data_IF_831137656462
#
_entry.id   IF_831137656462
#
_cell.length_a   1.000
_cell.length_b   1.000
_cell.length_c   1.000
_cell.angle_alpha   90.00
_cell.angle_beta   90.00
_cell.angle_gamma   90.00
#
_symmetry.space_group_name_H-M   'P 1'
#
loop_
_entity.id
_entity.type
_entity.pdbx_description
1 polymer ?
#
# COMPACT_ATOMS: atom_id res chain seq x y z
N UNK A 1 -7.12 13.19 -15.89
CA UNK A 1 -5.81 11.94 -16.04
C UNK A 1 -6.68 11.06 -14.73
N UNK A 2 -7.10 11.74 -13.56
CA UNK A 2 -7.02 10.48 -12.73
C UNK A 2 -8.45 9.49 -12.38
N UNK A 3 -9.73 9.80 -13.65
CA UNK A 3 -10.71 8.96 -13.20
C UNK A 3 -10.74 7.94 -14.57
N UNK A 4 -10.24 8.26 -15.42
CA UNK A 4 -9.66 7.02 -16.48
C UNK A 4 -8.97 5.83 -15.65
N UNK A 5 -8.00 5.88 -14.96
CA UNK A 5 -7.81 4.61 -14.50
C UNK A 5 -8.81 3.89 -13.20
N UNK A 6 -9.28 4.42 -12.79
CA UNK A 6 -10.34 4.14 -12.09
C UNK A 6 -11.21 3.27 -13.21
N UNK A 7 -11.61 3.67 -13.82
CA UNK A 7 -12.90 3.24 -14.46
C UNK A 7 -11.96 1.84 -15.25
N UNK A 8 -11.30 2.10 -15.60
CA UNK A 8 -10.02 0.51 -16.37
C UNK A 8 -10.29 -0.32 -15.16
N UNK A 9 -9.64 -0.13 -13.92
CA UNK A 9 -9.92 -0.81 -12.70
C UNK A 9 -11.24 -1.45 -12.32
N UNK A 10 -12.41 -0.52 -12.51
CA UNK A 10 -13.75 -1.04 -12.37
C UNK A 10 -14.16 -1.75 -13.08
N UNK A 11 -13.80 -1.71 -14.26
CA UNK A 11 -14.05 -2.60 -15.54
C UNK A 11 -13.46 -3.81 -15.40
N UNK A 12 -12.05 -4.00 -15.46
CA UNK A 12 -11.63 -5.27 -15.30
C UNK A 12 -11.99 -5.81 -14.05
N UNK A 13 -12.23 -5.36 -13.02
CA UNK A 13 -12.88 -6.11 -11.34
C UNK A 13 -14.05 -6.21 -12.27
N UNK A 14 -15.81 -5.70 -12.65
CA UNK A 14 -16.53 -6.25 -13.37
C UNK A 14 -16.41 -7.72 -14.11
N UNK A 15 -15.46 -7.15 -15.08
CA UNK A 15 -15.35 -8.53 -16.17
C UNK A 15 -14.48 -9.59 -15.42
N UNK A 16 -13.97 -9.69 -14.12
CA UNK A 16 -13.45 -11.00 -13.44
C UNK A 16 -14.85 -11.25 -12.75
N UNK A 17 -16.02 -10.60 -12.07
CA UNK A 17 -16.74 -10.90 -11.31
C UNK A 17 -17.97 -11.96 -12.71
N UNK A 18 -18.19 -11.40 -13.30
CA UNK A 18 -18.93 -11.96 -14.23
C UNK A 18 -18.71 -13.30 -14.95
N UNK A 19 -17.28 -13.63 -14.99
CA UNK A 19 -16.36 -14.89 -15.12
C UNK A 19 -16.56 -15.78 -14.09
N UNK A 20 -16.67 -15.10 -12.82
CA UNK A 20 -16.92 -15.83 -11.35
C UNK A 20 -18.25 -16.38 -11.32
N UNK A 21 -19.24 -15.52 -11.99
CA UNK A 21 -20.65 -16.04 -11.71
C UNK A 21 -21.11 -17.37 -12.89
N UNK A 22 -20.91 -17.93 -13.41
CA UNK A 22 -20.20 -19.01 -14.40
C UNK A 22 -20.26 -20.47 -13.24
N UNK A 23 -18.78 -19.80 -12.83
CA UNK A 23 -18.27 -20.77 -11.83
C UNK A 23 -19.01 -21.33 -10.35
N UNK A 24 -19.86 -20.37 -10.32
CA UNK A 24 -20.86 -20.82 -8.55
C UNK A 24 -21.83 -21.71 -9.01
N UNK A 25 -22.13 -22.01 -9.97
CA UNK A 25 -23.03 -22.74 -10.30
C UNK A 25 -22.93 -24.29 -9.76
N UNK A 26 -21.76 -24.75 -9.73
CA UNK A 26 -20.99 -26.10 -9.47
C UNK A 26 -20.80 -26.12 -7.38
N UNK A 27 -20.75 -25.32 -6.93
CA UNK A 27 -20.22 -25.08 -5.76
C UNK A 27 -20.96 -25.81 -4.61
N UNK A 28 -22.35 -26.36 -5.08
CA UNK A 28 -23.72 -26.41 -3.98
C UNK A 28 -22.93 -27.36 -2.91
N UNK A 29 -22.00 -28.33 -2.88
CA UNK A 29 -21.12 -29.01 -2.28
C UNK A 29 -19.87 -29.08 -1.76
N UNK A 30 -18.96 -27.80 -1.98
CA UNK A 30 -17.74 -27.87 -1.83
C UNK A 30 -17.85 -27.63 -0.23
N UNK A 31 -16.17 -27.79 0.43
CA UNK A 31 -16.07 -27.12 1.85
C UNK A 31 -15.77 -25.45 2.10
N UNK A 32 -16.71 -25.20 2.40
CA UNK A 32 -16.79 -23.35 2.59
C UNK A 32 -15.31 -23.06 3.06
N UNK A 33 -14.52 -23.90 3.80
CA UNK A 33 -12.54 -23.76 4.40
C UNK A 33 -12.09 -24.50 3.38
N UNK A 34 -11.63 -23.82 3.43
CA UNK A 34 -10.07 -24.69 2.16
C UNK A 34 -8.82 -24.13 2.28
N UNK A 35 -8.32 -23.59 4.04
CA UNK A 35 -7.46 -23.73 4.11
C UNK A 35 -6.92 -21.94 4.53
N UNK A 36 -5.50 -21.60 5.36
CA UNK A 36 -5.60 -20.49 5.07
C UNK A 36 -3.70 -19.98 4.57
N UNK A 37 -3.69 -19.21 3.80
CA UNK A 37 -2.39 -18.80 3.59
C UNK A 37 -1.68 -17.67 4.60
N UNK A 38 -0.24 -17.44 4.73
CA UNK A 38 0.29 -16.39 5.61
C UNK A 38 1.58 -16.10 5.44
N UNK A 39 1.82 -14.97 5.47
CA UNK A 39 3.85 -14.80 5.00
C UNK A 39 3.72 -13.23 5.30
N UNK A 40 5.30 -13.12 5.13
CA UNK A 40 5.68 -11.64 4.77
C UNK A 40 6.04 -11.11 3.12
N UNK A 41 6.22 -9.86 2.71
CA UNK A 41 6.29 -8.99 1.62
C UNK A 41 7.32 -7.90 2.41
N UNK A 42 8.24 -7.74 1.08
CA UNK A 42 8.83 -6.52 0.86
C UNK A 42 8.31 -5.43 0.12
N UNK A 43 8.23 -4.36 -0.36
CA UNK A 43 7.64 -3.64 -1.11
C UNK A 43 7.98 -2.32 -1.47
N UNK A 44 8.34 -1.64 -2.54
CA UNK A 44 8.74 -0.80 -3.02
C UNK A 44 7.41 0.22 -3.22
N UNK A 45 7.79 1.66 -3.93
CA UNK A 45 7.05 2.29 -4.91
C UNK A 45 7.23 3.38 -5.50
N UNK A 46 6.04 4.12 -5.00
CA UNK A 46 6.08 5.83 -5.79
C UNK A 46 5.36 6.56 -4.75
N UNK A 47 5.47 7.11 -3.75
CA UNK A 47 4.48 8.33 -3.05
C UNK A 47 4.50 9.18 -3.97
N UNK A 48 3.32 10.00 -4.52
CA UNK A 48 3.59 11.50 -4.83
C UNK A 48 2.99 11.91 -3.97
N UNK A 49 3.84 13.32 -3.84
CA UNK A 49 3.41 14.36 -3.25
C UNK A 49 2.17 14.76 -3.39
N UNK A 50 0.95 14.58 -2.78
CA UNK A 50 -0.13 15.40 -2.89
C UNK A 50 -0.27 16.77 -1.84
N UNK A 51 0.27 17.66 -2.29
CA UNK A 51 -0.55 19.52 -1.68
C UNK A 51 -2.10 20.04 -2.78
N UNK A 52 -2.52 20.37 -1.66
CA UNK A 52 -2.38 22.09 -1.62
C UNK A 52 -2.21 22.95 0.20
N UNK A 53 -2.16 21.70 1.01
CA UNK A 53 -2.34 22.02 2.34
C UNK A 53 -0.58 21.64 3.17
N UNK A 54 0.08 21.88 2.31
CA UNK A 54 1.31 20.88 3.19
C UNK A 54 1.57 22.03 4.14
N UNK A 55 2.07 21.44 5.38
CA UNK A 55 2.19 22.28 6.78
C UNK A 55 3.37 23.03 5.93
N UNK A 56 2.99 24.52 6.41
CA UNK A 56 4.08 25.80 6.26
C UNK A 56 5.07 26.03 7.67
N UNK A 57 6.23 25.75 7.13
CA UNK A 57 7.29 26.02 8.10
C UNK A 57 6.89 27.60 8.79
N UNK A 58 7.69 28.31 9.80
CA UNK A 58 8.17 29.46 10.22
C UNK A 58 8.38 30.22 9.12
N UNK A 59 9.25 29.89 7.75
CA UNK A 59 9.55 30.67 6.94
C UNK A 59 8.66 30.63 5.65
N UNK A 60 7.28 30.15 6.00
CA UNK A 60 6.37 29.52 4.64
C UNK A 60 6.71 28.63 3.16
N UNK A 61 7.37 27.49 3.82
CA UNK A 61 7.76 26.67 3.16
C UNK A 61 6.87 26.01 3.27
N UNK A 62 6.18 25.23 2.67
CA UNK A 62 5.56 24.06 2.18
C UNK A 62 6.20 22.14 2.07
N UNK A 63 6.50 21.82 2.41
CA UNK A 63 6.49 20.52 2.59
C UNK A 63 5.49 19.11 2.25
N UNK A 64 5.48 18.80 0.83
CA UNK A 64 5.14 17.26 0.47
C UNK A 64 5.91 16.44 0.28
N UNK A 65 6.21 15.14 1.05
CA UNK A 65 6.66 13.60 1.16
C UNK A 65 6.34 13.24 -0.18
N UNK A 66 7.34 13.09 -1.08
CA UNK A 66 7.24 12.16 -2.64
C UNK A 66 8.41 11.63 -2.56
N UNK A 67 8.75 10.69 -3.02
CA UNK A 67 9.86 9.36 -3.90
C UNK A 67 9.64 8.14 -3.80
N UNK A 68 10.48 7.28 -3.36
CA UNK A 68 10.40 5.74 -3.63
C UNK A 68 10.47 5.24 -1.79
N UNK A 69 9.76 5.04 -1.48
CA UNK A 69 9.80 4.20 0.11
C UNK A 69 9.75 2.52 0.28
N UNK A 70 10.48 2.10 1.05
CA UNK A 70 10.46 1.12 1.12
C UNK A 70 10.08 0.80 2.24
N UNK A 71 9.59 -0.54 2.15
CA UNK A 71 8.86 -1.41 3.66
C UNK A 71 9.02 -2.75 3.70
N UNK A 72 8.09 -3.72 4.72
CA UNK A 72 8.06 -4.52 4.64
C UNK A 72 6.54 -4.65 5.56
N UNK A 73 5.87 -5.79 4.53
CA UNK A 73 4.17 -6.16 5.70
C UNK A 73 3.98 -7.86 5.50
N UNK A 74 2.87 -7.94 5.83
CA UNK A 74 2.36 -9.21 6.22
C UNK A 74 1.01 -9.64 5.66
N UNK A 75 0.51 -10.74 5.28
CA UNK A 75 -0.85 -10.71 4.84
C UNK A 75 -1.26 -12.07 6.02
N UNK A 76 -2.11 -12.26 6.11
CA UNK A 76 -3.56 -13.73 6.40
C UNK A 76 -4.13 -13.78 5.49
N UNK A 77 -4.66 -14.31 5.20
CA UNK A 77 -5.89 -14.79 4.16
C UNK A 77 -6.40 -16.16 4.43
N UNK A 78 -7.71 -16.25 4.23
CA UNK A 78 -8.55 -17.20 4.65
C UNK A 78 -8.87 -17.74 3.25
N UNK A 79 -8.66 -19.20 2.75
CA UNK A 79 -9.28 -19.65 1.50
C UNK A 79 -11.03 -19.84 2.00
N UNK A 80 -11.61 -19.35 1.23
CA UNK A 80 -12.95 -19.87 1.35
C UNK A 80 -13.24 -20.03 -0.28
N UNK A 81 -14.44 -21.11 -0.54
CA UNK A 81 -14.80 -21.81 -1.65
C UNK A 81 -13.67 -21.75 -2.60
N UNK A 82 -13.69 -22.32 -3.94
CA UNK A 82 -12.66 -22.24 -4.89
C UNK A 82 -11.76 -21.43 -5.13
N UNK A 83 -12.41 -20.05 -5.45
CA UNK A 83 -11.99 -18.56 -5.40
C UNK A 83 -11.71 -17.57 -4.53
N UNK A 84 -12.40 -17.16 -3.81
CA UNK A 84 -12.47 -16.12 -2.57
C UNK A 84 -11.51 -16.13 -1.31
N UNK A 85 -10.52 -15.42 -1.35
CA UNK A 85 -9.71 -15.46 -0.48
C UNK A 85 -10.32 -13.95 0.78
N UNK A 86 -10.36 -13.80 1.88
CA UNK A 86 -10.18 -12.82 2.89
C UNK A 86 -9.38 -12.59 3.81
N UNK A 87 -8.89 -11.98 4.62
CA UNK A 87 -8.05 -11.94 5.35
C UNK A 87 -7.82 -10.08 6.34
N UNK A 88 -6.63 -10.24 6.65
CA UNK A 88 -6.15 -9.16 6.81
C UNK A 88 -4.43 -8.56 6.54
N UNK A 89 -4.01 -7.65 6.36
CA UNK A 89 -2.72 -7.31 5.90
C UNK A 89 -2.73 -5.89 6.70
N UNK A 90 -1.17 -6.14 7.10
CA UNK A 90 -0.09 -4.76 7.80
C UNK A 90 0.87 -4.71 7.13
N UNK A 91 1.44 -3.63 7.18
CA UNK A 91 2.76 -3.35 6.61
C UNK A 91 3.03 -1.90 6.77
N UNK A 92 4.33 -1.69 7.04
CA UNK A 92 5.11 -0.20 7.50
C UNK A 92 6.42 0.13 6.37
N UNK A 93 6.33 1.69 5.89
CA UNK A 93 7.00 1.83 4.44
C UNK A 93 7.72 3.35 5.56
N UNK A 94 9.03 3.47 5.01
CA UNK A 94 9.61 4.04 5.22
C UNK A 94 10.42 4.94 3.80
N UNK A 95 9.88 6.17 3.72
CA UNK A 95 10.68 7.40 2.75
C UNK A 95 11.92 8.06 3.20
N UNK A 96 13.20 7.97 3.15
CA UNK A 96 14.06 8.66 3.34
C UNK A 96 14.14 9.92 2.61
N UNK A 97 13.23 10.99 3.43
CA UNK A 97 13.04 12.12 2.71
C UNK A 97 14.65 13.26 2.06
N UNK A 98 15.42 13.10 3.35
CA UNK A 98 16.34 14.13 2.96
C UNK A 98 17.77 13.19 2.20
N UNK A 99 16.99 11.80 1.50
CA UNK A 99 17.88 11.50 0.09
C UNK A 99 17.39 11.89 -1.12
N UNK A 100 16.27 11.66 -1.29
CA UNK A 100 15.49 11.93 -2.30
C UNK A 100 15.01 13.79 -2.47
N UNK A 101 14.93 14.47 -1.73
CA UNK A 101 14.59 15.54 -2.33
C UNK A 101 15.39 16.98 -1.52
N UNK A 102 16.80 16.78 -2.15
CA UNK A 102 17.56 17.99 -2.00
C UNK A 102 16.52 19.50 -2.40
N UNK A 103 15.54 19.37 -3.21
CA UNK A 103 14.85 20.86 -3.42
C UNK A 103 14.35 21.74 -2.51
N UNK A 104 14.07 20.99 -1.41
CA UNK A 104 13.22 21.39 -0.08
C UNK A 104 14.46 21.53 1.06
N UNK A 105 15.77 21.65 0.50
CA UNK A 105 16.36 21.74 2.00
C UNK A 105 16.39 20.98 3.26
N UNK A 106 15.73 19.66 3.05
CA UNK A 106 16.09 18.68 3.81
C UNK A 106 17.52 17.90 4.42
N UNK A 107 17.71 18.28 5.37
CA UNK A 107 18.80 17.53 5.86
C UNK A 107 18.82 16.12 6.06
N UNK A 108 19.68 15.12 5.69
CA UNK A 108 19.93 13.83 6.32
C UNK A 108 19.55 13.49 7.27
N UNK A 109 18.73 12.52 7.55
CA UNK A 109 17.99 11.75 8.32
C UNK A 109 16.31 12.38 8.84
N UNK A 110 15.37 13.31 7.69
CA UNK A 110 14.36 13.65 7.51
C UNK A 110 14.20 12.35 6.76
N UNK A 111 12.75 11.52 7.65
CA UNK A 111 11.90 10.74 7.13
C UNK A 111 10.75 11.04 7.47
N UNK A 112 9.47 10.35 6.21
CA UNK A 112 8.52 9.69 6.49
C UNK A 112 7.81 8.12 6.69
N UNK A 113 7.93 7.72 8.18
CA UNK A 113 7.22 6.44 8.03
C UNK A 113 5.58 6.53 7.79
N UNK A 114 5.07 4.92 7.24
CA UNK A 114 4.39 4.97 6.95
C UNK A 114 3.79 3.76 7.44
N UNK A 115 2.62 3.37 8.59
CA UNK A 115 2.03 2.19 8.86
C UNK A 115 0.76 1.90 8.73
N UNK A 116 0.42 0.80 8.01
CA UNK A 116 -1.12 0.63 7.71
C UNK A 116 -1.36 -0.50 8.23
N UNK A 117 -2.59 -1.04 8.02
CA UNK A 117 -3.38 -2.24 8.26
C UNK A 117 -4.71 -2.12 8.03
N UNK A 118 -4.98 -3.45 7.19
CA UNK A 118 -6.24 -3.47 6.99
C UNK A 118 -7.19 -4.91 6.42
N UNK A 119 -8.19 -4.67 6.38
CA UNK A 119 -9.09 -6.38 5.50
C UNK A 119 -8.80 -6.42 4.22
N UNK A 120 -8.65 -7.46 3.95
CA UNK A 120 -8.11 -7.40 2.48
C UNK A 120 -9.23 -8.61 2.10
N UNK A 121 -9.64 -8.67 0.91
CA UNK A 121 -10.86 -9.51 0.01
C UNK A 121 -9.67 -9.75 -1.17
N UNK A 122 -10.02 -11.20 -1.75
CA UNK A 122 -9.39 -11.07 -3.42
C UNK A 122 -10.65 -12.21 -3.71
N UNK A 123 -10.45 -12.37 -5.31
CA UNK A 123 -10.62 -13.28 -6.09
C UNK A 123 -9.11 -14.43 -6.69
N UNK A 124 -9.06 -15.19 -6.10
CA UNK A 124 -7.51 -16.04 -6.80
C UNK A 124 -8.38 -17.40 -7.42
N UNK A 125 -7.92 -17.14 -8.49
CA UNK A 125 -7.86 -18.32 -9.90
C UNK A 125 -6.67 -19.21 -9.67
N UNK A 126 -6.76 -20.76 -8.88
CA UNK A 126 -5.98 -21.69 -8.56
C UNK A 126 -6.14 -22.61 -9.39
N UNK A 127 -4.77 -22.13 -10.62
CA UNK A 127 -4.07 -23.32 -11.13
C UNK A 127 -3.12 -24.14 -11.33
N UNK A 128 -2.59 -24.61 -11.67
CA UNK A 128 -1.48 -25.96 -11.62
C UNK A 128 -0.10 -25.20 -10.43
N UNK A 129 -0.03 -24.21 -10.77
CA UNK A 129 1.85 -23.56 -10.69
C UNK A 129 0.98 -22.08 -10.17
N UNK A 130 1.05 -20.94 -11.08
CA UNK A 130 0.75 -19.96 -10.69
C UNK A 130 -1.37 -19.36 -10.36
N UNK A 131 -1.36 -18.86 -9.07
CA UNK A 131 -2.70 -18.48 -8.60
C UNK A 131 -2.74 -16.99 -9.33
N UNK A 132 -3.29 -16.66 -10.40
CA UNK A 132 -3.56 -14.88 -10.31
C UNK A 132 -4.33 -14.73 -9.78
N UNK A 133 -4.64 -13.52 -8.66
CA UNK A 133 -5.59 -13.31 -7.93
C UNK A 133 -5.88 -11.35 -7.81
N UNK A 134 -6.92 -10.77 -7.96
CA UNK A 134 -7.49 -9.74 -7.79
C UNK A 134 -8.19 -9.76 -6.69
N UNK A 135 -7.73 -8.28 -6.03
CA UNK A 135 -8.90 -7.73 -4.66
C UNK A 135 -8.61 -6.22 -4.60
N UNK A 136 -8.52 -6.32 -3.33
CA UNK A 136 -9.10 -5.22 -2.44
C UNK A 136 -8.60 -4.81 -1.34
N UNK A 137 -7.98 -4.27 -0.43
CA UNK A 137 -7.70 -3.61 0.83
C UNK A 137 -8.04 -2.36 1.81
N UNK A 138 -9.35 -2.28 2.39
CA UNK A 138 -9.58 -1.44 2.94
C UNK A 138 -9.24 -1.09 5.27
N UNK A 139 -8.61 -0.37 5.04
CA UNK A 139 -8.11 -0.16 5.88
C UNK A 139 -7.66 1.23 6.84
N UNK A 140 -6.86 1.26 7.65
CA UNK A 140 -6.38 2.00 8.06
C UNK A 140 -5.34 2.48 8.87
N UNK A 141 -4.63 3.57 8.87
CA UNK A 141 -2.93 3.77 8.78
C UNK A 141 -2.80 5.21 9.64
N UNK A 142 -1.45 5.33 9.97
CA UNK A 142 -0.77 6.58 10.57
C UNK A 142 0.48 6.99 9.56
N UNK A 143 0.50 8.21 9.49
CA UNK A 143 1.84 8.56 8.63
C UNK A 143 2.22 9.42 9.56
N UNK A 144 3.84 9.35 10.25
CA UNK A 144 4.30 10.38 10.93
C UNK A 144 6.32 10.54 9.62
N UNK A 145 6.01 11.78 10.04
CA UNK A 145 6.96 12.85 9.15
C UNK A 145 7.94 13.30 10.20
N UNK A 146 9.11 12.90 10.08
CA UNK A 146 10.50 14.06 11.04
C UNK A 146 10.89 14.41 9.78
N UNK A 147 10.89 16.26 9.62
CA UNK A 147 11.70 16.60 9.27
C UNK A 147 12.80 17.79 9.64
N UNK A 148 13.77 17.59 9.35
CA UNK A 148 14.96 18.36 9.61
C UNK A 148 15.41 18.73 8.42
N UNK A 149 15.68 20.85 8.91
CA UNK A 149 15.74 22.00 7.93
C UNK A 149 16.76 22.58 8.94
N UNK A 150 17.41 23.14 7.37
CA UNK A 150 18.69 23.85 7.69
C UNK A 150 17.81 25.98 8.30
N UNK A 151 17.97 26.10 9.25
CA UNK A 151 17.78 27.41 9.45
C UNK A 151 18.70 28.64 8.84
N UNK A 152 17.94 29.75 9.09
CA UNK A 152 18.42 30.93 8.15
C UNK A 152 19.52 31.19 7.94
N UNK A 153 20.14 31.22 6.89
CA UNK A 153 21.82 31.42 6.52
C UNK A 153 22.10 32.71 7.46
N UNK A 154 21.39 33.75 7.23
CA UNK A 154 21.51 34.92 7.87
C UNK A 154 21.54 35.31 9.40
N UNK A 155 21.00 34.04 10.14
CA UNK A 155 21.07 34.45 11.91
C UNK A 155 22.13 33.75 12.45
N UNK A 156 23.08 34.06 13.40
CA UNK A 156 24.67 34.15 13.99
C UNK A 156 24.04 32.68 14.87
N UNK A 157 22.82 32.48 15.08
CA UNK A 157 22.90 30.87 15.70
C UNK A 157 22.10 30.50 14.39
N UNK A 158 22.71 29.14 13.65
CA UNK A 158 22.00 28.13 13.03
C UNK A 158 21.09 27.67 13.62
N UNK A 159 19.90 27.77 13.80
CA UNK A 159 19.00 27.11 14.27
C UNK A 159 18.70 25.67 13.29
N UNK A 160 18.83 24.74 13.92
CA UNK A 160 18.43 23.59 13.54
C UNK A 160 16.60 23.76 13.67
N UNK A 161 15.61 23.46 12.80
CA UNK A 161 14.45 23.06 13.02
C UNK A 161 14.14 21.54 12.69
N UNK A 162 13.07 21.51 13.54
CA UNK A 162 12.91 20.09 13.81
C UNK A 162 11.66 19.84 13.99
N UNK A 163 10.88 19.74 12.82
CA UNK A 163 9.10 19.57 12.82
C UNK A 163 8.79 17.79 12.70
N UNK A 164 8.49 17.60 14.00
CA UNK A 164 7.28 16.40 13.70
C UNK A 164 5.78 16.54 13.61
N UNK A 165 5.09 15.79 11.87
CA UNK A 165 3.99 15.61 11.75
C UNK A 165 3.15 14.31 12.14
N UNK A 166 2.35 13.95 12.60
CA UNK A 166 1.72 12.83 12.92
C UNK A 166 -0.02 12.75 12.31
N UNK A 167 -0.45 11.95 11.48
CA UNK A 167 -1.81 12.01 10.80
C UNK A 167 -2.16 10.55 10.91
N UNK A 168 -3.64 10.15 10.69
CA UNK A 168 -4.40 9.00 11.17
C UNK A 168 -4.95 9.43 9.49
N UNK A 169 -4.98 8.29 8.77
CA UNK A 169 -5.82 8.19 7.56
C UNK A 169 -6.58 7.21 7.38
N UNK A 170 -7.70 6.90 6.14
CA UNK A 170 -8.51 5.84 5.48
C UNK A 170 -7.85 5.70 4.56
N UNK A 171 -7.38 4.25 4.28
CA UNK A 171 -6.97 3.79 2.82
C UNK A 171 -8.39 2.74 2.15
N UNK A 172 -8.12 2.85 0.66
CA UNK A 172 -8.52 1.71 0.02
C UNK A 172 -7.38 1.48 -1.01
N UNK A 173 -6.78 -0.21 -1.57
CA UNK A 173 -5.92 -0.95 -2.06
C UNK A 173 -6.79 -1.72 -2.92
N UNK A 174 -7.20 -1.05 -4.26
CA UNK A 174 -7.10 -2.42 -5.41
C UNK A 174 -5.85 -2.73 -5.48
N UNK A 175 -5.67 -4.23 -6.05
CA UNK A 175 -4.61 -4.68 -6.18
C UNK A 175 -4.76 -5.63 -7.24
N UNK A 176 -3.61 -6.23 -7.92
CA UNK A 176 -3.31 -7.62 -8.91
C UNK A 176 -2.35 -8.42 -8.18
N UNK A 177 -1.88 -9.72 -8.43
CA UNK A 177 -0.92 -10.24 -8.15
C UNK A 177 -1.36 -12.04 -9.15
N UNK A 178 0.01 -12.14 -8.33
CA UNK A 178 0.33 -13.88 -8.52
C UNK A 178 0.73 -14.54 -7.57
N UNK A 179 0.52 -15.57 -6.91
CA UNK A 179 1.21 -16.53 -6.22
C UNK A 179 1.66 -17.48 -7.11
N UNK A 180 3.52 -18.06 -6.96
CA UNK A 180 3.59 -19.14 -7.76
C UNK A 180 3.94 -20.05 -6.53
N UNK A 181 3.60 -21.21 -7.22
CA UNK A 181 3.57 -22.62 -6.18
C UNK A 181 4.82 -23.37 -6.37
N UNK A 182 5.80 -22.59 -5.64
CA UNK A 182 6.95 -23.62 -5.04
C UNK A 182 7.18 -24.86 -5.17
N UNK A 183 6.13 -24.91 -4.21
CA UNK A 183 5.78 -26.21 -3.29
C UNK A 183 4.13 -26.19 -2.60
N UNK A 184 4.07 -27.67 -2.85
CA UNK A 184 2.59 -27.36 -1.98
C UNK A 184 2.10 -26.36 -0.52
N UNK A 185 3.38 -25.80 0.21
CA UNK A 185 3.03 -25.53 1.48
C UNK A 185 4.16 -23.74 1.20
N UNK A 186 5.09 -23.71 -0.27
CA UNK A 186 5.17 -22.51 -0.05
C UNK A 186 5.07 -21.51 -1.61
N UNK A 187 4.88 -20.42 -1.53
CA UNK A 187 4.23 -19.66 -2.53
C UNK A 187 5.28 -18.44 -2.51
N UNK A 188 5.81 -18.28 -3.58
CA UNK A 188 6.20 -16.92 -3.82
C UNK A 188 5.37 -15.99 -4.12
N UNK A 189 4.74 -15.09 -3.67
CA UNK A 189 3.65 -14.02 -4.18
C UNK A 189 4.71 -12.49 -4.43
N UNK A 190 4.07 -12.03 -5.88
CA UNK A 190 4.37 -10.89 -6.47
C UNK A 190 2.86 -10.07 -6.52
N UNK A 191 2.82 -8.97 -6.58
CA UNK A 191 2.16 -7.90 -6.10
C UNK A 191 2.04 -6.55 -6.54
N UNK A 192 1.23 -6.11 -7.35
CA UNK A 192 1.29 -4.48 -7.80
C UNK A 192 -0.07 -4.11 -7.15
N UNK A 193 -0.67 -2.76 -6.54
CA UNK A 193 -1.21 -2.05 -5.95
C UNK A 193 -1.27 -0.76 -5.98
N UNK A 194 -2.58 0.12 -6.27
CA UNK A 194 -2.36 1.54 -5.91
C UNK A 194 -2.75 1.92 -4.96
N UNK A 195 -2.06 2.37 -3.53
CA UNK A 195 -2.81 3.01 -2.75
C UNK A 195 -3.30 4.56 -2.57
N UNK A 196 -4.99 4.36 -2.31
CA UNK A 196 -6.13 5.55 -2.41
C UNK A 196 -5.96 5.89 -1.21
N UNK A 197 -5.42 6.74 -0.39
CA UNK A 197 -6.09 7.12 0.37
C UNK A 197 -7.29 8.30 0.96
N UNK A 198 -8.17 7.67 1.47
CA UNK A 198 -9.67 8.76 1.60
C UNK A 198 -9.65 9.56 2.47
N UNK A 199 -9.96 10.68 2.28
CA UNK A 199 -9.49 12.03 3.07
C UNK A 199 -10.81 13.14 3.50
N UNK A 200 -10.21 13.85 4.65
CA UNK A 200 -11.02 14.92 4.73
C UNK A 200 -9.47 16.57 4.34
N UNK A 201 -10.65 17.24 3.44
CA UNK A 201 -9.64 18.06 2.47
C UNK A 201 -8.08 18.74 2.77
N UNK A 202 -7.69 18.31 3.90
CA UNK A 202 -6.75 19.69 4.76
C UNK A 202 -5.65 18.76 4.82
N UNK A 203 -5.06 17.67 4.22
CA UNK A 203 -4.28 16.83 4.77
C UNK A 203 -3.43 16.06 3.80
N UNK A 204 -2.02 16.79 3.91
CA UNK A 204 -1.59 15.53 3.13
C UNK A 204 -1.43 13.62 2.88
N UNK A 205 -1.88 13.20 2.14
CA UNK A 205 -2.30 11.45 2.07
C UNK A 205 -1.13 10.71 0.86
N UNK A 206 -0.81 9.74 1.77
CA UNK A 206 0.28 9.00 1.09
C UNK A 206 -0.76 8.29 0.04
N UNK A 207 -0.09 8.04 -1.32
CA UNK A 207 -1.27 7.90 -2.56
C UNK A 207 0.15 7.33 -3.14
N UNK A 208 -0.34 6.13 -4.19
CA UNK A 208 0.76 6.12 -4.87
C UNK A 208 0.89 4.50 -5.39
N UNK A 209 1.18 3.86 -6.98
CA UNK A 209 1.72 2.73 -7.20
C UNK A 209 2.74 1.44 -5.90
N UNK A 210 2.37 0.87 -5.80
CA UNK A 210 3.19 -0.19 -4.87
C UNK A 210 3.55 -1.44 -5.62
N UNK A 211 4.40 -2.32 -5.40
CA UNK A 211 4.96 -2.96 -5.84
C UNK A 211 5.81 -4.09 -4.21
N UNK A 212 5.35 -5.57 -4.45
CA UNK A 212 4.90 -6.31 -3.35
C UNK A 212 5.92 -7.42 -4.05
N UNK A 213 6.78 -8.11 -3.22
CA UNK A 213 7.63 -9.47 -3.53
C UNK A 213 7.53 -10.42 -2.17
N UNK A 214 6.85 -11.42 -1.74
CA UNK A 214 7.22 -12.07 -0.61
C UNK A 214 7.20 -13.61 -0.96
N UNK A 215 7.08 -13.76 0.47
CA UNK A 215 6.38 -15.42 0.72
C UNK A 215 5.55 -15.60 1.64
N UNK A 216 4.87 -16.78 0.87
CA UNK A 216 3.88 -16.96 1.44
C UNK A 216 3.30 -18.32 1.80
N UNK A 217 3.28 -18.92 3.06
CA UNK A 217 2.66 -19.86 3.23
C UNK A 217 1.80 -21.09 3.57
N UNK A 218 1.09 -21.50 2.78
CA UNK A 218 0.02 -22.21 2.93
C UNK A 218 -0.62 -23.53 3.86
N UNK A 219 -1.51 -23.35 4.10
CA UNK A 219 -2.20 -24.58 4.66
C UNK A 219 -3.59 -25.49 4.57
#
# INVERSE_FOLDING_TARGET
>A
MRYKVLVVLLFLASSAVLKADEAVVDTARQKVYQGFSGGMMLHTGYLFGVDPAAPVDAFGRSYSPQGVPMGVGGALRIHLWKLLRVGFEGFVSTLNSGLSDQRNHLRPGSYTRIGCGGLNADVCWRTSRVWPYVGATVGGGAMRSLLMVDGDQNSWAREKETYFHKQGFFYVTPYVGCDYCVTQKLHLTFRLDYMLAVHRSELIMPTGPRVYFGLMFTH
#
